data_IF_572748464126
#
_entry.id   IF_572748464126
#
_cell.length_a   1.000
_cell.length_b   1.000
_cell.length_c   1.000
_cell.angle_alpha   90.00
_cell.angle_beta   90.00
_cell.angle_gamma   90.00
#
_symmetry.space_group_name_H-M   'P 1'
#
loop_
_entity.id
_entity.type
_entity.pdbx_description
1 polymer ?
#
# COMPACT_ATOMS: atom_id res chain seq x y z
N UNK A 1 35.48 -2.81 82.00
CA UNK A 1 35.26 -1.31 81.23
C UNK A 1 36.01 -1.62 80.09
N UNK A 2 35.01 -1.43 79.20
CA UNK A 2 35.19 -0.35 77.39
C UNK A 2 36.15 -0.82 76.63
N UNK A 3 36.29 -1.27 75.15
CA UNK A 3 34.46 -0.93 74.45
C UNK A 3 34.96 -2.05 73.25
N UNK A 4 34.25 -2.27 72.20
CA UNK A 4 33.73 -2.82 71.13
C UNK A 4 33.72 -1.46 70.14
N UNK A 5 34.88 -1.49 69.31
CA UNK A 5 34.32 -1.35 67.71
C UNK A 5 35.21 -2.04 66.53
N UNK A 6 34.45 -2.79 65.86
CA UNK A 6 34.48 -3.90 64.80
C UNK A 6 34.92 -2.69 63.56
N UNK A 7 35.89 -2.94 62.51
CA UNK A 7 35.21 -2.87 61.23
C UNK A 7 35.03 -1.66 60.22
N UNK A 8 35.82 -0.95 59.72
CA UNK A 8 34.61 -0.63 58.40
C UNK A 8 36.44 -0.25 57.08
N UNK A 9 36.21 -1.05 56.19
CA UNK A 9 37.26 -1.35 55.17
C UNK A 9 37.00 0.17 54.24
N UNK A 10 37.96 0.85 53.68
CA UNK A 10 38.18 1.40 52.26
C UNK A 10 37.08 1.00 51.63
N UNK A 11 36.39 2.05 51.02
CA UNK A 11 35.68 2.54 49.90
C UNK A 11 34.81 3.49 49.87
N UNK A 12 35.23 4.81 49.76
CA UNK A 12 34.69 6.10 49.66
C UNK A 12 35.45 5.88 48.00
N UNK A 13 34.75 5.13 46.79
CA UNK A 13 34.93 6.01 45.66
C UNK A 13 33.98 6.42 45.22
N UNK A 14 33.99 7.28 44.54
CA UNK A 14 33.71 8.22 43.71
C UNK A 14 32.29 7.90 42.87
N UNK A 15 31.12 8.13 44.08
CA UNK A 15 29.72 7.94 43.40
C UNK A 15 29.50 9.78 42.78
N UNK A 16 29.86 9.27 40.95
CA UNK A 16 30.07 10.29 40.24
C UNK A 16 30.00 8.89 38.81
N UNK A 17 28.98 8.43 38.58
CA UNK A 17 28.72 7.65 37.25
C UNK A 17 28.19 6.47 37.70
N UNK A 18 26.89 6.50 37.07
CA UNK A 18 25.82 5.36 36.44
C UNK A 18 24.05 6.65 36.62
N UNK A 19 24.40 7.64 35.80
CA UNK A 19 23.05 8.00 35.09
C UNK A 19 23.29 6.77 33.95
N UNK A 20 22.87 5.62 33.88
CA UNK A 20 22.58 4.98 32.57
C UNK A 20 21.97 5.43 31.86
N UNK A 21 22.28 6.25 30.70
CA UNK A 21 21.06 6.68 29.51
C UNK A 21 20.72 5.23 29.38
N UNK A 22 19.43 4.87 29.91
CA UNK A 22 18.74 3.68 29.59
C UNK A 22 18.16 3.88 28.01
N UNK A 23 18.93 3.31 27.02
CA UNK A 23 18.48 3.58 25.60
C UNK A 23 17.27 3.35 25.47
N UNK A 24 16.77 4.37 25.04
CA UNK A 24 15.89 5.48 24.16
C UNK A 24 15.19 4.89 23.06
N UNK A 25 16.13 3.49 23.07
CA UNK A 25 15.33 2.97 21.58
C UNK A 25 14.41 1.67 22.58
N UNK A 26 13.33 2.14 22.65
CA UNK A 26 11.60 1.40 23.45
C UNK A 26 11.80 1.08 21.97
N UNK A 27 11.13 -0.26 21.51
CA UNK A 27 10.24 -0.56 20.33
C UNK A 27 8.76 -0.73 21.05
N UNK A 28 8.05 -0.16 20.52
CA UNK A 28 6.47 -0.28 20.74
C UNK A 28 6.21 -0.81 19.24
N UNK A 29 5.25 -1.86 19.41
CA UNK A 29 4.34 -2.74 18.07
C UNK A 29 3.11 -2.95 18.14
N UNK A 30 2.16 -2.34 17.51
CA UNK A 30 0.76 -3.17 17.28
C UNK A 30 0.85 -3.70 16.11
N UNK A 31 -0.37 -5.12 15.94
CA UNK A 31 -0.78 -5.11 15.48
C UNK A 31 -2.68 -5.11 15.24
N UNK A 32 -3.06 -4.74 13.90
CA UNK A 32 -3.96 -5.10 14.27
C UNK A 32 -5.35 -5.31 12.36
N UNK A 33 -6.23 -5.86 12.73
CA UNK A 33 -6.68 -5.78 11.89
C UNK A 33 -7.84 -4.86 11.19
N UNK A 34 -7.63 -4.06 9.83
CA UNK A 34 -8.41 -2.78 9.21
C UNK A 34 -8.15 -2.89 7.92
N UNK A 35 -9.35 -2.12 7.45
CA UNK A 35 -9.49 -1.92 6.11
C UNK A 35 -9.18 -3.36 5.25
N UNK A 36 -9.97 -4.45 5.65
CA UNK A 36 -9.59 -5.80 5.59
C UNK A 36 -8.46 -6.42 5.19
N UNK A 37 -7.53 -6.04 6.02
CA UNK A 37 -6.20 -6.79 5.94
C UNK A 37 -5.48 -6.38 7.26
N UNK A 38 -4.40 -7.45 8.00
CA UNK A 38 -3.71 -7.69 9.02
C UNK A 38 -2.49 -6.30 8.55
N UNK A 39 -2.51 -5.55 9.78
CA UNK A 39 -1.17 -4.61 9.76
C UNK A 39 -0.72 -4.96 11.24
N UNK A 40 0.82 -4.23 11.11
CA UNK A 40 1.91 -3.70 12.18
C UNK A 40 2.66 -2.81 12.06
N UNK A 41 2.76 -1.99 13.08
CA UNK A 41 3.04 -0.36 13.31
C UNK A 41 4.16 -0.67 14.12
N UNK A 42 5.55 -0.25 13.68
CA UNK A 42 6.38 -0.40 14.57
C UNK A 42 6.85 0.88 15.00
N UNK A 43 7.22 1.07 16.19
CA UNK A 43 8.04 2.58 16.33
C UNK A 43 9.19 2.77 17.39
N UNK A 44 9.97 3.28 17.61
CA UNK A 44 10.67 3.05 18.45
C UNK A 44 11.13 4.89 18.99
N UNK A 45 11.73 4.70 20.05
CA UNK A 45 11.45 6.33 20.92
C UNK A 45 10.46 5.86 22.12
N UNK A 46 10.68 7.23 22.85
CA UNK A 46 9.97 7.59 23.86
C UNK A 46 8.38 7.72 23.79
N UNK A 47 8.13 8.49 23.04
CA UNK A 47 6.56 8.55 21.78
C UNK A 47 6.25 7.67 20.81
N UNK A 48 6.82 6.43 20.83
CA UNK A 48 6.13 5.21 20.01
C UNK A 48 4.70 4.63 20.49
N UNK A 49 4.68 4.77 21.31
CA UNK A 49 3.30 4.06 21.60
C UNK A 49 2.25 5.06 21.32
N UNK A 50 2.49 6.25 21.72
CA UNK A 50 0.97 7.16 21.53
C UNK A 50 1.34 7.46 19.93
N UNK A 51 2.76 7.83 19.23
CA UNK A 51 2.64 7.62 17.71
C UNK A 51 1.74 6.54 17.08
N UNK A 52 1.98 5.15 17.52
CA UNK A 52 1.16 3.90 17.16
C UNK A 52 -0.41 4.07 17.11
N UNK A 53 -0.86 4.12 18.73
CA UNK A 53 -1.88 4.29 18.79
C UNK A 53 -2.79 5.46 18.13
N UNK A 54 -2.53 6.29 18.33
CA UNK A 54 -2.93 8.19 17.23
C UNK A 54 -3.02 6.90 15.77
N UNK A 55 -1.87 6.48 15.07
CA UNK A 55 -1.98 6.12 13.70
C UNK A 55 -3.17 5.09 13.66
N UNK A 56 -3.42 4.03 14.62
CA UNK A 56 -4.28 3.20 14.06
C UNK A 56 -6.04 3.81 14.36
N UNK A 57 -6.11 4.93 15.50
CA UNK A 57 -7.24 5.42 14.94
C UNK A 57 -7.76 6.32 13.75
N UNK A 58 -6.19 6.89 13.38
CA UNK A 58 -6.21 7.27 11.64
C UNK A 58 -6.76 6.66 10.84
N UNK A 59 -6.25 5.50 11.17
CA UNK A 59 -6.67 4.56 9.58
C UNK A 59 -8.07 4.29 9.75
N UNK A 60 -9.02 3.85 10.94
CA UNK A 60 -10.03 3.71 11.49
C UNK A 60 -10.95 4.90 10.56
N UNK A 61 -10.64 6.09 11.00
CA UNK A 61 -11.23 7.08 10.68
C UNK A 61 -11.30 6.69 8.85
N UNK A 62 -10.23 6.91 8.09
CA UNK A 62 -9.65 6.80 7.11
C UNK A 62 -10.63 5.29 6.24
N UNK A 63 -10.77 4.35 7.08
CA UNK A 63 -11.60 3.12 6.42
C UNK A 63 -13.13 3.48 6.45
N UNK A 64 -13.38 3.89 7.97
CA UNK A 64 -15.08 4.44 7.74
C UNK A 64 -15.42 5.49 6.84
N UNK A 65 -14.54 6.52 6.21
CA UNK A 65 -15.17 6.87 4.68
C UNK A 65 -14.72 7.38 3.60
N UNK A 66 -13.66 5.93 3.40
CA UNK A 66 -13.43 4.97 1.64
C UNK A 66 -14.03 3.94 1.51
N UNK A 67 -14.20 2.87 2.67
CA UNK A 67 -14.72 2.00 2.30
C UNK A 67 -15.92 1.74 1.50
N UNK A 68 -16.23 1.09 0.01
CA UNK A 68 -17.51 0.84 -0.36
C UNK A 68 -18.37 0.01 0.14
N UNK A 69 -17.88 -0.75 1.74
CA UNK A 69 -19.10 -1.55 2.69
C UNK A 69 -19.58 -0.89 3.66
N UNK A 70 -19.10 -0.15 3.90
CA UNK A 70 -19.56 1.03 4.78
C UNK A 70 -20.93 2.18 4.46
N UNK A 71 -22.02 1.64 4.66
CA UNK A 71 -23.23 2.42 3.56
C UNK A 71 -23.27 3.88 3.87
N UNK A 72 -22.68 4.49 5.22
CA UNK A 72 -22.50 5.81 5.66
C UNK A 72 -21.30 6.30 5.12
N UNK A 73 -20.01 6.11 4.79
CA UNK A 73 -18.66 6.38 3.99
C UNK A 73 -18.61 7.13 2.67
N UNK A 74 -18.30 8.34 2.68
CA UNK A 74 -18.24 9.19 1.58
C UNK A 74 -18.02 8.18 -0.22
N UNK A 75 -17.19 7.27 -0.14
CA UNK A 75 -17.41 6.26 -1.03
C UNK A 75 -18.64 5.94 -1.24
N UNK A 76 -19.55 5.69 -0.50
CA UNK A 76 -21.03 4.93 -0.82
C UNK A 76 -22.13 5.93 -1.01
N UNK A 77 -21.63 7.15 -0.41
CA UNK A 77 -22.69 8.05 -0.61
C UNK A 77 -22.46 8.89 -2.30
N UNK A 78 -21.26 8.88 -2.67
CA UNK A 78 -20.72 9.07 -3.92
C UNK A 78 -21.76 7.49 -4.55
N UNK A 79 -21.05 6.81 -4.86
CA UNK A 79 -21.92 5.46 -5.56
C UNK A 79 -23.24 5.33 -5.58
N UNK A 80 -23.89 5.95 -4.34
CA UNK A 80 -25.78 5.83 -4.34
C UNK A 80 -26.35 7.01 -4.91
N UNK A 81 -25.41 8.04 -5.06
CA UNK A 81 -25.69 9.28 -5.84
C UNK A 81 -25.10 9.64 -7.43
N UNK A 82 -24.80 8.39 -7.64
CA UNK A 82 -24.25 8.18 -9.07
C UNK A 82 -25.48 9.05 -10.31
N UNK A 83 -25.26 9.62 -11.23
CA UNK A 83 -26.18 10.02 -12.14
C UNK A 83 -27.49 10.84 -11.58
N UNK A 84 -27.18 11.61 -9.94
CA UNK A 84 -27.89 12.25 -9.62
C UNK A 84 -27.69 13.80 -9.29
N UNK A 85 -26.46 13.18 -8.19
CA UNK A 85 -26.19 14.80 -7.65
C UNK A 85 -25.16 14.97 -7.09
N UNK A 86 -24.17 15.89 -6.85
CA UNK A 86 -22.96 16.77 -6.08
C UNK A 86 -22.78 15.78 -4.49
N UNK A 87 -22.03 15.17 -4.16
CA UNK A 87 -21.80 14.90 -2.96
C UNK A 87 -20.51 15.52 -1.92
N UNK A 88 -20.71 15.99 -1.04
CA UNK A 88 -19.30 16.74 -0.54
C UNK A 88 -19.02 15.74 0.55
N UNK A 89 -17.70 15.59 0.21
CA UNK A 89 -17.21 14.61 0.68
C UNK A 89 -15.79 15.05 1.70
N UNK A 90 -15.00 14.80 2.51
CA UNK A 90 -14.02 14.86 3.35
C UNK A 90 -12.92 14.93 2.31
N UNK A 91 -11.90 15.97 2.82
CA UNK A 91 -10.75 16.31 2.00
C UNK A 91 -9.92 15.64 1.70
N UNK A 92 -9.77 14.56 2.34
CA UNK A 92 -8.82 13.70 2.18
C UNK A 92 -9.36 12.37 1.09
N UNK A 93 -10.59 12.07 1.35
CA UNK A 93 -11.39 11.38 0.21
C UNK A 93 -11.28 12.16 -1.29
N UNK A 94 -11.36 13.46 -1.33
CA UNK A 94 -11.32 14.24 -2.64
C UNK A 94 -9.93 14.50 -2.65
N UNK A 95 -9.10 14.20 -2.11
CA UNK A 95 -7.61 14.52 -2.47
C UNK A 95 -6.94 12.67 -3.21
N UNK A 96 -7.47 11.56 -2.58
CA UNK A 96 -7.63 10.56 -3.19
C UNK A 96 -8.33 10.26 -4.94
N UNK A 97 -8.88 11.11 -4.66
CA UNK A 97 -9.93 11.13 -6.20
C UNK A 97 -9.26 12.07 -7.56
N UNK A 98 -8.77 13.24 -6.68
CA UNK A 98 -7.99 13.99 -7.38
C UNK A 98 -6.88 13.39 -8.10
N UNK A 99 -5.74 13.00 -7.40
CA UNK A 99 -4.83 12.00 -7.43
C UNK A 99 -4.94 10.55 -8.35
N UNK A 100 -5.93 10.23 -8.01
CA UNK A 100 -6.85 9.28 -9.40
C UNK A 100 -6.99 9.41 -10.63
N UNK A 101 -7.68 10.67 -11.12
CA UNK A 101 -7.98 11.50 -12.02
C UNK A 101 -6.28 11.98 -13.10
N UNK A 102 -5.77 12.35 -12.14
CA UNK A 102 -4.35 12.65 -12.26
C UNK A 102 -3.62 11.57 -13.22
N UNK A 103 -3.36 10.36 -12.12
CA UNK A 103 -2.92 8.92 -12.57
C UNK A 103 -3.43 8.44 -14.06
N UNK A 104 -4.73 8.37 -13.64
CA UNK A 104 -5.12 7.69 -14.93
C UNK A 104 -5.33 8.52 -16.44
N UNK A 105 -4.94 9.77 -16.66
CA UNK A 105 -4.88 10.59 -17.20
C UNK A 105 -3.54 10.32 -17.93
N UNK A 106 -2.26 10.07 -17.04
CA UNK A 106 -1.07 9.84 -17.37
C UNK A 106 -0.83 8.26 -17.72
N UNK A 107 -1.56 7.30 -17.55
CA UNK A 107 -1.60 5.78 -17.81
C UNK A 107 -2.62 5.70 -18.81
N UNK A 108 -2.60 6.43 -19.10
CA UNK A 108 -4.05 6.42 -20.53
C UNK A 108 -5.43 5.58 -19.67
N UNK A 109 -5.24 5.55 -18.69
CA UNK A 109 -6.70 4.69 -17.78
C UNK A 109 -6.11 3.48 -18.05
N UNK A 110 -5.12 3.14 -17.44
CA UNK A 110 -4.78 2.10 -17.23
C UNK A 110 -5.05 1.67 -15.72
N UNK A 111 -4.38 2.70 -14.87
CA UNK A 111 -5.02 3.24 -13.84
C UNK A 111 -7.03 3.88 -14.05
N UNK A 112 -8.13 3.19 -12.99
CA UNK A 112 -9.05 4.19 -13.00
C UNK A 112 -9.87 3.37 -11.44
N UNK A 113 -10.37 4.49 -10.75
CA UNK A 113 -11.21 4.42 -9.94
C UNK A 113 -12.39 3.61 -9.90
N UNK A 114 -13.06 3.89 -11.03
CA UNK A 114 -14.77 4.00 -11.65
C UNK A 114 -14.83 2.57 -11.80
N UNK A 115 -14.06 1.52 -11.76
CA UNK A 115 -13.90 0.34 -11.57
C UNK A 115 -14.65 -0.44 -11.26
N UNK A 116 -15.27 0.28 -10.42
CA UNK A 116 -16.52 -0.87 -9.38
C UNK A 116 -17.21 -1.32 -9.49
N UNK A 117 -18.20 -0.72 -10.62
CA UNK A 117 -19.23 -2.02 -11.41
C UNK A 117 -18.14 -3.29 -12.17
N UNK A 118 -17.30 -3.37 -12.14
CA UNK A 118 -16.82 -4.52 -12.93
C UNK A 118 -16.37 -5.31 -11.56
N UNK A 119 -15.71 -4.70 -10.50
CA UNK A 119 -15.10 -5.14 -9.41
C UNK A 119 -16.67 -6.27 -8.96
N UNK A 120 -17.24 -5.26 -8.67
CA UNK A 120 -18.71 -6.00 -8.37
C UNK A 120 -19.31 -6.99 -9.24
N UNK A 121 -18.96 -6.73 -10.27
CA UNK A 121 -19.47 -8.23 -11.30
C UNK A 121 -19.23 -9.08 -11.06
N UNK A 122 -17.50 -9.41 -11.09
CA UNK A 122 -16.78 -10.60 -11.21
C UNK A 122 -16.80 -11.01 -9.80
N UNK A 123 -16.83 -9.81 -8.48
CA UNK A 123 -17.03 -10.80 -7.37
C UNK A 123 -16.13 -11.32 -6.39
N UNK A 124 -14.73 -11.66 -7.41
CA UNK A 124 -13.73 -12.32 -6.61
C UNK A 124 -13.19 -11.61 -5.43
N UNK A 125 -13.09 -12.83 -4.74
CA UNK A 125 -13.02 -12.85 -3.52
C UNK A 125 -13.67 -12.44 -2.25
N UNK A 126 -15.04 -13.13 -2.76
CA UNK A 126 -16.59 -13.11 -2.04
C UNK A 126 -17.35 -14.33 -1.88
N UNK A 127 -18.14 -14.49 -1.73
CA UNK A 127 -19.27 -15.90 -1.88
C UNK A 127 -19.73 -15.78 -3.54
N UNK A 128 -19.87 -14.19 -4.00
CA UNK A 128 -20.56 -14.00 -5.02
C UNK A 128 -19.55 -14.03 -6.48
N UNK A 129 -18.09 -14.55 -6.57
CA UNK A 129 -17.24 -14.91 -7.58
C UNK A 129 -18.03 -15.64 -8.50
N UNK A 130 -17.09 -15.63 -9.74
CA UNK A 130 -17.66 -15.95 -10.88
C UNK A 130 -17.43 -15.06 -12.36
N UNK A 131 -17.47 -16.48 -13.48
CA UNK A 131 -17.12 -15.52 -15.02
C UNK A 131 -18.27 -15.18 -15.26
N UNK A 132 -18.16 -13.85 -15.50
CA UNK A 132 -19.13 -13.35 -16.02
C UNK A 132 -19.23 -13.46 -17.74
N UNK A 133 -20.27 -13.27 -18.41
CA UNK A 133 -20.16 -13.45 -19.89
C UNK A 133 -20.19 -12.25 -19.93
N UNK A 134 -19.63 -12.19 -21.62
CA UNK A 134 -19.64 -11.07 -22.31
C UNK A 134 -20.02 -9.81 -22.76
N UNK A 135 -21.42 -10.37 -22.71
CA UNK A 135 -22.39 -8.95 -22.60
C UNK A 135 -22.74 -8.21 -21.31
N UNK A 136 -22.68 -9.14 -20.10
CA UNK A 136 -22.19 -8.60 -18.45
C UNK A 136 -21.28 -7.48 -18.52
N UNK A 137 -20.16 -7.82 -18.99
CA UNK A 137 -18.74 -6.96 -19.03
C UNK A 137 -19.30 -6.02 -19.47
N UNK A 138 -19.28 -6.19 -21.00
CA UNK A 138 -19.70 -5.29 -21.97
C UNK A 138 -20.45 -3.80 -21.72
N UNK A 139 -21.85 -4.63 -20.78
CA UNK A 139 -22.62 -3.14 -20.42
C UNK A 139 -22.34 -2.38 -18.93
N UNK A 140 -21.62 -3.77 -18.47
CA UNK A 140 -20.51 -2.83 -17.07
C UNK A 140 -19.24 -1.87 -17.72
N UNK A 141 -18.86 -2.24 -18.70
CA UNK A 141 -18.05 -0.93 -19.06
C UNK A 141 -18.32 -0.05 -19.41
N UNK A 142 -19.50 0.04 -20.25
CA UNK A 142 -19.71 1.39 -20.24
C UNK A 142 -19.90 2.20 -18.97
N UNK A 143 -19.86 2.35 -17.80
CA UNK A 143 -20.05 2.42 -16.43
C UNK A 143 -18.25 3.24 -15.87
N UNK A 144 -17.58 2.26 -16.59
CA UNK A 144 -16.04 2.78 -16.62
C UNK A 144 -15.71 3.98 -17.16
N UNK A 145 -14.90 5.30 -16.72
CA UNK A 145 -14.45 6.46 -17.59
C UNK A 145 -14.27 7.27 -16.02
N UNK A 146 -13.22 7.20 -15.81
CA UNK A 146 -12.65 8.29 -15.03
C UNK A 146 -12.75 10.10 -15.37
N UNK A 147 -13.17 10.34 -16.56
CA UNK A 147 -13.24 11.17 -17.52
C UNK A 147 -14.99 11.91 -16.89
N UNK A 148 -15.61 10.86 -16.76
CA UNK A 148 -17.13 10.94 -16.10
C UNK A 148 -17.27 11.20 -14.48
N UNK A 149 -16.03 11.76 -13.94
CA UNK A 149 -16.09 12.31 -12.55
C UNK A 149 -15.92 13.62 -12.72
N UNK A 150 -17.00 14.30 -11.93
CA UNK A 150 -17.21 15.96 -11.84
C UNK A 150 -16.44 16.66 -10.70
N UNK A 151 -15.82 16.82 -10.38
CA UNK A 151 -15.47 17.89 -8.79
C UNK A 151 -16.02 19.19 -8.93
N UNK A 152 -16.73 19.40 -8.19
CA UNK A 152 -16.96 20.57 -7.77
C UNK A 152 -15.65 21.46 -6.56
N UNK A 153 -14.54 22.01 -7.14
CA UNK A 153 -13.53 22.83 -6.19
C UNK A 153 -14.23 23.52 -5.34
N UNK A 154 -15.54 23.89 -5.48
CA UNK A 154 -15.61 25.66 -4.27
C UNK A 154 -16.29 24.87 -3.24
N UNK A 155 -17.00 23.31 -3.03
CA UNK A 155 -17.59 23.01 -1.96
C UNK A 155 -17.08 21.50 -1.35
N UNK A 156 -15.86 21.27 -2.28
CA UNK A 156 -15.36 19.63 -1.55
C UNK A 156 -16.73 19.12 -2.19
N UNK A 157 -17.32 18.99 -3.46
CA UNK A 157 -18.06 17.66 -4.00
C UNK A 157 -17.76 16.59 -5.35
N UNK A 158 -18.08 15.80 -4.97
CA UNK A 158 -17.89 14.87 -6.21
C UNK A 158 -19.23 13.99 -7.07
N UNK A 159 -19.51 14.19 -8.09
CA UNK A 159 -20.83 13.52 -9.35
C UNK A 159 -20.00 12.49 -9.69
N UNK A 160 -20.53 11.68 -9.90
CA UNK A 160 -20.44 10.50 -11.00
C UNK A 160 -21.62 11.06 -12.00
N UNK A 161 -21.31 10.94 -13.58
CA UNK A 161 -22.06 12.04 -14.50
C UNK A 161 -23.24 10.64 -15.03
N UNK A 162 -23.29 9.31 -14.67
CA UNK A 162 -23.80 8.18 -15.04
C UNK A 162 -24.40 7.55 -14.27
N UNK A 163 -25.43 7.10 -13.85
CA UNK A 163 -26.41 6.17 -13.16
C UNK A 163 -25.81 4.79 -13.73
N UNK A 164 -25.27 4.14 -11.94
CA UNK A 164 -24.81 3.21 -11.93
C UNK A 164 -23.35 2.91 -11.86
N UNK A 165 -22.66 3.83 -12.53
CA UNK A 165 -20.94 4.05 -11.73
C UNK A 165 -20.70 4.06 -10.63
N UNK A 166 -19.89 3.27 -9.70
CA UNK A 166 -19.41 3.63 -9.41
C UNK A 166 -17.61 3.55 -8.65
N UNK A 167 -17.11 4.46 -7.54
CA UNK A 167 -16.05 4.61 -7.72
C UNK A 167 -15.54 3.62 -6.43
N UNK A 168 -14.46 2.47 -6.59
CA UNK A 168 -13.48 2.10 -5.86
C UNK A 168 -11.73 2.04 -5.05
N UNK A 169 -11.60 2.43 -4.34
CA UNK A 169 -10.08 3.64 -3.80
C UNK A 169 -9.63 2.09 -2.97
N UNK A 170 -9.62 1.17 -3.21
CA UNK A 170 -8.95 -0.46 -2.26
C UNK A 170 -7.33 -0.06 -3.09
N UNK A 171 -7.27 0.48 -4.45
CA UNK A 171 -5.88 0.87 -4.94
C UNK A 171 -5.04 1.78 -4.65
N UNK A 172 -5.64 2.58 -3.61
CA UNK A 172 -4.93 3.83 -3.17
C UNK A 172 -5.20 4.27 -1.83
N UNK A 173 -6.05 3.64 -1.22
CA UNK A 173 -6.74 4.16 0.46
C UNK A 173 -5.24 3.80 1.24
N UNK A 174 -4.78 2.21 0.78
CA UNK A 174 -3.82 1.61 1.44
C UNK A 174 -2.86 2.60 2.07
N UNK A 175 -1.90 2.95 0.44
CA UNK A 175 -1.01 3.80 0.26
C UNK A 175 -1.52 5.23 0.85
N UNK A 176 -2.71 5.43 0.74
CA UNK A 176 -2.67 6.86 1.72
C UNK A 176 -2.77 6.85 3.00
N UNK A 177 -3.30 5.90 3.90
CA UNK A 177 -2.82 6.05 5.46
C UNK A 177 -1.57 5.63 5.98
N UNK A 178 -0.97 4.67 4.85
CA UNK A 178 0.64 4.79 4.96
C UNK A 178 1.29 6.25 5.16
N UNK A 179 1.04 6.75 4.36
CA UNK A 179 1.02 8.67 4.23
C UNK A 179 1.00 9.25 5.71
N UNK A 180 -0.72 9.04 6.21
CA UNK A 180 -0.75 9.76 7.63
C UNK A 180 -0.24 9.20 8.18
N UNK A 181 0.01 7.56 8.50
CA UNK A 181 0.97 7.08 9.62
C UNK A 181 2.31 8.28 9.68
N UNK A 182 2.96 8.23 8.56
CA UNK A 182 4.10 8.49 8.15
C UNK A 182 4.15 10.02 9.01
N UNK A 183 2.96 11.00 8.37
CA UNK A 183 2.86 12.24 9.41
C UNK A 183 2.70 12.10 10.78
N UNK A 184 2.12 11.36 11.20
CA UNK A 184 1.83 11.57 12.82
C UNK A 184 3.30 10.81 13.33
N UNK A 185 4.17 10.26 12.62
CA UNK A 185 5.11 9.60 13.12
C UNK A 185 6.18 10.61 12.91
N UNK A 186 6.11 11.87 12.21
CA UNK A 186 6.65 12.49 11.90
C UNK A 186 6.69 13.93 12.88
N UNK A 187 5.23 13.88 13.26
CA UNK A 187 4.41 14.59 14.48
C UNK A 187 5.32 14.28 15.85
N UNK A 188 5.71 12.85 16.11
CA UNK A 188 6.06 12.44 17.49
C UNK A 188 7.13 12.15 17.32
N UNK A 189 8.33 13.03 16.27
CA UNK A 189 9.74 12.34 16.12
C UNK A 189 10.53 11.14 16.31
N UNK A 190 9.16 10.16 15.82
CA UNK A 190 9.81 8.66 15.59
C UNK A 190 11.06 8.93 14.44
N UNK A 191 11.69 8.42 13.98
CA UNK A 191 12.77 8.68 13.17
C UNK A 191 12.96 6.68 12.64
N UNK A 192 13.16 6.19 13.43
CA UNK A 192 13.18 4.29 13.31
C UNK A 192 11.66 4.03 13.55
N UNK A 193 11.19 2.82 12.39
CA UNK A 193 9.88 2.31 12.74
C UNK A 193 9.71 1.35 11.09
N UNK A 194 9.07 1.17 11.08
CA UNK A 194 7.91 0.02 10.18
C UNK A 194 6.33 0.30 10.12
N UNK A 195 6.01 1.14 8.94
CA UNK A 195 4.43 1.49 8.78
C UNK A 195 4.64 -0.28 7.58
N UNK A 196 3.76 -1.42 8.42
CA UNK A 196 3.40 -2.05 6.85
C UNK A 196 1.55 -2.46 7.26
N UNK A 197 1.11 -2.12 5.93
CA UNK A 197 -0.65 -2.58 6.02
C UNK A 197 -0.84 -2.99 4.73
N UNK A 198 -0.91 -4.70 5.42
CA UNK A 198 -0.99 -5.57 4.59
C UNK A 198 0.25 -5.99 3.57
N UNK A 199 -0.09 -6.90 3.15
CA UNK A 199 1.12 -7.20 1.85
C UNK A 199 1.81 -6.63 1.33
N UNK A 200 0.94 -5.46 0.67
CA UNK A 200 0.85 -4.39 -0.52
C UNK A 200 1.42 -3.27 -0.59
N UNK A 201 1.51 -3.13 1.26
CA UNK A 201 2.02 -1.40 0.99
C UNK A 201 2.48 -1.01 2.65
N UNK A 202 3.67 -0.91 2.52
CA UNK A 202 4.92 -0.48 3.15
C UNK A 202 5.65 0.63 3.29
N UNK A 203 6.40 1.17 4.27
CA UNK A 203 7.06 2.14 4.31
C UNK A 203 7.73 2.10 6.12
N UNK A 204 9.22 2.28 5.10
CA UNK A 204 10.04 1.88 6.06
C UNK A 204 10.65 3.30 6.67
N UNK A 205 10.50 3.36 7.85
CA UNK A 205 10.89 4.66 8.59
C UNK A 205 12.77 4.53 9.29
N UNK A 206 13.73 5.18 8.86
CA UNK A 206 15.00 5.11 8.95
C UNK A 206 15.55 3.72 8.59
N UNK A 207 15.98 3.39 10.09
CA UNK A 207 16.70 1.99 9.82
C UNK A 207 15.86 0.87 11.12
N UNK A 208 16.38 0.04 10.95
CA UNK A 208 15.96 -0.96 11.42
C UNK A 208 16.76 -0.61 12.87
N UNK A 209 16.60 -2.56 13.65
CA UNK A 209 17.09 -2.31 15.51
C UNK A 209 18.91 -2.54 15.25
N UNK A 210 19.31 -3.40 14.04
CA UNK A 210 20.77 -3.23 14.03
C UNK A 210 21.13 -1.99 13.29
N UNK A 211 20.70 -0.86 12.97
CA UNK A 211 21.21 0.22 12.86
C UNK A 211 21.26 -0.27 11.30
N UNK A 212 20.64 -0.55 10.13
CA UNK A 212 20.81 -0.61 8.73
C UNK A 212 19.41 -0.85 8.48
N UNK A 213 19.79 -0.48 6.92
CA UNK A 213 18.30 -0.35 6.27
C UNK A 213 17.14 -1.78 6.92
N UNK A 214 16.00 -1.84 5.89
CA UNK A 214 15.53 -2.59 6.65
C UNK A 214 14.88 -3.54 4.92
N UNK A 215 15.60 -5.14 5.57
CA UNK A 215 15.43 -6.08 4.61
C UNK A 215 13.67 -5.98 4.12
N UNK A 216 13.24 -5.96 3.52
CA UNK A 216 11.85 -6.52 3.09
C UNK A 216 11.48 -7.67 1.84
N UNK A 217 11.43 -8.54 2.02
CA UNK A 217 11.37 -10.08 1.30
C UNK A 217 9.67 -9.54 0.30
N UNK A 218 10.44 -9.65 -0.99
CA UNK A 218 8.93 -9.97 -2.02
C UNK A 218 8.37 -11.21 -2.12
N UNK A 219 7.22 -11.19 -1.53
CA UNK A 219 6.17 -12.39 -1.85
C UNK A 219 6.75 -13.50 -2.91
N UNK A 220 6.87 -15.05 -3.01
CA UNK A 220 7.13 -15.46 -3.88
C UNK A 220 5.49 -16.00 -4.49
N UNK A 221 5.33 -15.47 -5.93
CA UNK A 221 3.77 -15.38 -6.49
C UNK A 221 3.21 -16.52 -6.77
N UNK A 222 3.90 -17.48 -6.35
CA UNK A 222 3.39 -19.76 -6.39
C UNK A 222 3.57 -19.79 -5.05
N UNK A 223 4.13 -19.61 -4.44
CA UNK A 223 4.13 -20.05 -3.32
C UNK A 223 3.70 -19.87 -2.15
N UNK A 224 3.32 -21.00 -1.81
CA UNK A 224 2.03 -21.32 -0.53
C UNK A 224 2.83 -21.08 0.63
N UNK A 225 4.11 -21.44 0.96
CA UNK A 225 4.68 -20.82 1.85
C UNK A 225 5.42 -19.80 2.17
N UNK A 226 5.32 -19.01 3.71
CA UNK A 226 5.34 -18.11 4.26
C UNK A 226 7.51 -17.57 4.25
N UNK A 227 8.33 -18.35 4.38
CA UNK A 227 9.89 -18.87 4.56
C UNK A 227 10.07 -18.33 2.74
N UNK A 228 9.22 -18.64 2.03
CA UNK A 228 9.86 -18.71 -0.11
C UNK A 228 9.18 -17.59 0.08
N UNK A 229 9.92 -16.03 -0.67
CA UNK A 229 10.17 -15.00 -1.17
C UNK A 229 10.94 -14.85 -2.44
N UNK A 230 10.28 -14.34 -3.36
CA UNK A 230 10.97 -14.11 -4.27
C UNK A 230 12.40 -13.53 -4.76
N UNK A 231 12.67 -12.71 -3.77
CA UNK A 231 13.83 -11.99 -3.64
C UNK A 231 14.12 -11.19 -1.97
N UNK A 232 14.74 -10.48 -1.64
CA UNK A 232 15.02 -9.35 -0.78
C UNK A 232 15.03 -8.42 -1.25
N UNK A 233 14.95 -6.62 -0.54
CA UNK A 233 15.50 -5.75 -0.97
C UNK A 233 15.29 -4.57 0.11
N UNK A 234 16.60 -4.23 0.62
CA UNK A 234 17.26 -3.20 1.32
C UNK A 234 16.49 -2.04 1.34
N UNK A 235 15.49 -1.18 1.87
CA UNK A 235 14.76 0.47 1.61
C UNK A 235 14.94 0.98 3.25
N UNK A 236 15.30 2.32 3.01
CA UNK A 236 15.37 2.90 4.31
C UNK A 236 14.68 4.71 4.02
N UNK A 237 13.59 5.05 4.42
CA UNK A 237 12.67 6.30 4.26
C UNK A 237 12.32 5.98 3.13
N UNK A 238 11.51 5.19 2.43
CA UNK A 238 11.05 4.66 0.87
C UNK A 238 9.44 3.61 1.57
N UNK A 239 8.90 4.27 0.36
CA UNK A 239 7.50 3.29 0.59
C UNK A 239 7.72 2.11 -0.52
N UNK A 240 7.32 1.51 -0.89
CA UNK A 240 6.99 -0.14 -0.96
C UNK A 240 5.50 -0.34 -0.85
N UNK A 241 5.30 -0.82 -2.40
CA UNK A 241 3.90 -1.78 -2.55
C UNK A 241 4.28 -2.62 -3.51
N UNK A 242 3.14 -3.85 -3.62
CA UNK A 242 3.07 -5.28 -4.21
C UNK A 242 1.72 -5.26 -4.82
N UNK A 243 1.74 -5.22 -6.13
CA UNK A 243 0.43 -6.07 -6.34
C UNK A 243 0.94 -7.23 -7.21
N UNK A 244 -0.41 -8.03 -7.12
CA UNK A 244 0.00 -9.62 -7.63
C UNK A 244 -1.15 -10.19 -7.58
N UNK A 245 -1.63 -11.53 -8.56
CA UNK A 245 -2.59 -12.03 -9.15
C UNK A 245 -2.74 -13.56 -8.07
N UNK A 246 -1.79 -13.48 -6.78
CA UNK A 246 -2.04 -14.84 -6.10
C UNK A 246 -2.75 -13.78 -4.61
N UNK A 247 -2.98 -12.81 -4.29
CA UNK A 247 -3.46 -11.79 -3.22
C UNK A 247 -5.33 -11.91 -2.86
N UNK A 248 -5.97 -11.82 -4.42
CA UNK A 248 -7.62 -12.49 -4.72
C UNK A 248 -7.64 -12.94 -5.80
N UNK A 249 -7.91 -14.13 -5.58
CA UNK A 249 -8.69 -15.15 -6.98
C UNK A 249 -8.96 -16.19 -6.77
N UNK A 250 -9.49 -16.66 -7.75
CA UNK A 250 -10.26 -17.81 -7.89
C UNK A 250 -9.68 -18.74 -9.17
N UNK A 251 -10.41 -19.93 -9.46
CA UNK A 251 -9.73 -20.87 -10.51
C UNK A 251 -11.19 -21.33 -11.26
N UNK A 252 -11.21 -21.06 -12.66
CA UNK A 252 -12.33 -21.96 -13.06
C UNK A 252 -11.99 -23.02 -14.54
N UNK A 253 -11.97 -23.69 -14.44
CA UNK A 253 -11.76 -24.50 -15.63
C UNK A 253 -9.95 -24.46 -15.73
N UNK A 254 -9.32 -24.73 -15.26
CA UNK A 254 -7.82 -24.63 -14.70
C UNK A 254 -7.50 -22.85 -15.42
N UNK A 255 -8.13 -22.21 -15.77
CA UNK A 255 -7.86 -20.67 -15.99
C UNK A 255 -8.02 -20.17 -14.22
N UNK A 256 -6.84 -19.35 -13.75
CA UNK A 256 -6.68 -18.15 -12.50
C UNK A 256 -7.29 -16.74 -13.00
N UNK A 257 -8.15 -16.92 -12.56
CA UNK A 257 -8.94 -15.21 -12.49
C UNK A 257 -8.44 -14.04 -11.09
N UNK A 258 -8.32 -13.43 -11.35
CA UNK A 258 -7.71 -12.35 -9.79
C UNK A 258 -8.53 -10.90 -10.24
N UNK A 259 -8.08 -10.41 -8.94
CA UNK A 259 -8.80 -9.23 -8.65
C UNK A 259 -8.44 -7.86 -9.29
N UNK A 260 -7.43 -8.00 -9.82
CA UNK A 260 -6.61 -6.60 -10.46
C UNK A 260 -7.62 -6.35 -12.27
N UNK A 261 -8.73 -5.62 -12.46
CA UNK A 261 -8.97 -5.61 -13.61
C UNK A 261 -8.87 -4.65 -14.42
N UNK A 262 -8.47 -4.66 -15.91
CA UNK A 262 -8.20 -3.76 -16.97
C UNK A 262 -9.64 -3.12 -16.95
N UNK A 263 -9.23 -1.72 -17.10
CA UNK A 263 -10.39 -0.78 -17.13
C UNK A 263 -10.62 -0.68 -18.92
N UNK A 264 -9.95 -0.94 -19.52
CA UNK A 264 -10.24 -1.14 -21.08
C UNK A 264 -11.23 -2.57 -21.70
N UNK A 265 -10.96 -3.68 -21.18
CA UNK A 265 -11.28 -4.75 -21.19
C UNK A 265 -12.44 -5.54 -20.34
N UNK A 266 -12.17 -5.06 -19.09
CA UNK A 266 -13.10 -5.49 -18.10
C UNK A 266 -12.85 -7.05 -17.26
N UNK A 267 -11.70 -7.41 -17.36
CA UNK A 267 -11.23 -8.80 -17.64
C UNK A 267 -10.14 -8.55 -16.32
N UNK A 268 -10.08 -9.29 -15.59
CA UNK A 268 -8.80 -9.26 -14.97
C UNK A 268 -7.12 -9.02 -15.82
N UNK A 269 -6.47 -8.51 -15.72
CA UNK A 269 -5.60 -8.19 -16.79
C UNK A 269 -4.98 -9.50 -16.69
N UNK A 270 -4.24 -9.47 -18.35
CA UNK A 270 -4.09 -11.08 -19.03
C UNK A 270 -3.04 -10.79 -19.28
N UNK A 271 -1.68 -10.12 -19.38
CA UNK A 271 -0.68 -9.52 -19.79
C UNK A 271 0.78 -10.52 -19.09
N UNK A 272 0.88 -11.30 -18.64
CA UNK A 272 1.60 -12.59 -18.16
C UNK A 272 2.61 -11.72 -16.97
N UNK A 273 1.95 -10.58 -16.45
CA UNK A 273 2.52 -10.25 -14.94
C UNK A 273 1.53 -11.06 -14.19
N UNK A 274 2.77 -11.73 -13.12
CA UNK A 274 1.70 -12.19 -11.96
C UNK A 274 2.57 -11.29 -10.59
N UNK A 275 3.23 -10.63 -10.75
CA UNK A 275 3.95 -9.90 -9.38
C UNK A 275 4.05 -8.64 -10.29
N UNK A 276 4.14 -7.36 -9.44
CA UNK A 276 4.96 -6.29 -9.47
C UNK A 276 5.07 -5.52 -7.89
N UNK A 277 6.32 -4.46 -7.39
CA UNK A 277 6.47 -3.97 -6.67
C UNK A 277 7.20 -2.73 -7.08
N UNK A 278 6.35 -1.74 -6.67
CA UNK A 278 7.24 -0.26 -6.63
C UNK A 278 7.62 0.14 -5.81
N UNK A 279 9.00 0.80 -5.82
CA UNK A 279 9.27 1.48 -4.55
C UNK A 279 9.29 3.27 -5.04
N UNK A 280 8.78 4.16 -3.89
CA UNK A 280 8.83 5.37 -4.10
C UNK A 280 9.59 6.33 -2.94
N UNK A 281 10.83 7.45 -3.32
CA UNK A 281 11.36 7.57 -2.33
C UNK A 281 10.61 8.54 -1.11
N UNK A 282 11.51 8.77 -0.14
CA UNK A 282 10.73 9.38 1.15
C UNK A 282 10.76 10.87 0.53
N UNK A 283 11.52 11.49 0.19
CA UNK A 283 11.29 12.83 -0.50
C UNK A 283 10.49 13.20 -1.80
N UNK A 284 9.42 11.94 -2.14
CA UNK A 284 8.32 12.35 -3.04
C UNK A 284 7.28 12.82 -1.88
N UNK A 285 6.67 13.56 -2.48
CA UNK A 285 4.69 13.79 -1.55
C UNK A 285 4.05 13.01 -1.83
N UNK A 286 3.32 12.57 -0.79
CA UNK A 286 2.84 11.44 -0.62
C UNK A 286 3.06 9.86 -1.61
N UNK A 287 4.47 9.44 -0.60
CA UNK A 287 5.03 8.70 -1.66
C UNK A 287 4.23 7.25 -1.37
N UNK A 288 3.41 6.99 -0.46
CA UNK A 288 2.99 5.31 -0.20
C UNK A 288 1.46 5.67 -0.65
N UNK A 289 0.75 6.55 -1.15
CA UNK A 289 -0.40 6.76 -1.70
C UNK A 289 0.15 6.73 -3.26
N UNK A 290 1.12 7.27 -4.21
CA UNK A 290 1.55 7.18 -5.36
C UNK A 290 2.46 5.83 -5.48
N UNK A 291 2.94 4.86 -4.32
CA UNK A 291 3.45 3.81 -5.01
C UNK A 291 2.12 2.41 -4.74
N UNK A 292 1.10 2.60 -4.04
CA UNK A 292 -0.06 1.87 -4.20
C UNK A 292 -0.83 1.87 -5.26
N UNK A 293 -1.27 3.16 -5.99
CA UNK A 293 -1.44 3.41 -6.93
C UNK A 293 -1.00 2.86 -8.40
N UNK A 294 0.36 3.40 -8.16
CA UNK A 294 0.86 2.75 -9.31
C UNK A 294 1.44 1.04 -9.60
N UNK A 295 1.50 0.30 -8.46
CA UNK A 295 1.47 -0.95 -8.59
C UNK A 295 0.12 -1.52 -9.15
N UNK A 296 -1.31 -1.05 -9.01
CA UNK A 296 -2.23 -1.82 -9.69
C UNK A 296 -1.65 -1.14 -11.73
N UNK A 297 -1.40 0.27 -11.73
CA UNK A 297 -1.15 0.68 -12.61
C UNK A 297 -0.15 -0.23 -13.78
N UNK A 298 0.98 -0.59 -12.96
CA UNK A 298 1.75 -1.12 -14.12
C UNK A 298 1.73 -2.39 -14.32
N UNK A 299 0.63 -3.20 -13.15
CA UNK A 299 0.19 -4.71 -13.01
C UNK A 299 -0.71 -4.72 -14.32
N UNK A 300 -1.42 -3.54 -14.54
CA UNK A 300 -2.29 -3.47 -16.11
C UNK A 300 -1.92 -3.65 -17.04
N UNK A 301 -0.58 -2.26 -17.05
CA UNK A 301 0.20 -1.93 -17.95
C UNK A 301 1.10 -3.29 -18.56
N UNK A 302 1.32 -4.14 -17.86
CA UNK A 302 2.19 -5.16 -18.19
C UNK A 302 4.05 -4.98 -18.33
N UNK A 303 4.58 -5.76 -18.41
CA UNK A 303 5.92 -5.20 -18.44
C UNK A 303 6.59 -3.93 -19.41
N UNK A 304 6.52 -3.88 -20.60
CA UNK A 304 7.18 -2.99 -21.19
C UNK A 304 6.69 -1.64 -21.04
N UNK A 305 5.46 -1.28 -20.90
CA UNK A 305 4.85 0.00 -21.08
C UNK A 305 4.89 0.51 -19.43
N UNK A 306 4.54 -0.94 -18.60
CA UNK A 306 5.21 -0.29 -17.42
C UNK A 306 6.17 -0.01 -16.80
N UNK A 307 7.59 -0.63 -17.39
CA UNK A 307 8.76 -0.31 -16.97
C UNK A 307 8.82 1.12 -17.39
N UNK A 308 8.58 1.27 -18.79
CA UNK A 308 8.38 2.66 -19.33
C UNK A 308 7.37 3.84 -18.74
N UNK A 309 6.77 3.26 -18.18
CA UNK A 309 5.94 4.44 -17.35
C UNK A 309 6.76 4.91 -16.22
N UNK A 310 6.93 4.13 -15.57
CA UNK A 310 8.06 3.93 -14.36
C UNK A 310 9.35 5.11 -14.20
N UNK A 311 9.84 4.80 -15.88
CA UNK A 311 10.88 5.56 -16.06
C UNK A 311 10.86 7.15 -16.22
N UNK A 312 9.73 7.16 -16.30
CA UNK A 312 9.48 8.93 -16.62
C UNK A 312 9.05 9.48 -15.59
N UNK A 313 8.76 8.50 -14.17
CA UNK A 313 8.23 9.32 -12.95
C UNK A 313 9.33 9.33 -12.24
N UNK A 314 9.71 10.64 -11.51
CA UNK A 314 10.92 11.11 -10.82
C UNK A 314 10.93 10.08 -9.35
N UNK A 315 12.34 9.97 -9.12
CA UNK A 315 11.81 9.19 -7.99
C UNK A 315 11.15 7.78 -7.50
N UNK A 316 10.60 7.21 -8.43
CA UNK A 316 9.93 6.40 -8.56
C UNK A 316 10.65 4.66 -9.38
N UNK A 317 10.27 3.21 -8.97
CA UNK A 317 11.25 2.32 -9.45
C UNK A 317 10.26 1.45 -9.49
N UNK A 318 10.45 0.27 -10.10
CA UNK A 318 9.79 -0.75 -10.00
C UNK A 318 10.59 -1.93 -10.42
N UNK A 319 9.93 -3.19 -10.00
CA UNK A 319 10.29 -4.56 -9.86
C UNK A 319 8.86 -5.19 -11.04
N UNK A 320 8.98 -6.28 -11.84
CA UNK A 320 7.53 -6.80 -12.33
C UNK A 320 8.42 -8.32 -12.44
N UNK A 321 7.81 -8.83 -12.07
CA UNK A 321 7.99 -10.31 -12.40
C UNK A 321 6.35 -10.89 -13.21
N UNK A 322 6.94 -12.10 -14.59
CA UNK A 322 6.17 -12.49 -15.27
C UNK A 322 6.01 -14.06 -15.07
N UNK A 323 4.83 -14.30 -15.66
CA UNK A 323 4.67 -15.93 -15.51
C UNK A 323 5.59 -17.30 -16.05
N UNK A 324 6.68 -16.26 -16.83
CA UNK A 324 7.55 -17.61 -17.05
C UNK A 324 8.88 -17.33 -16.38
N UNK A 325 8.76 -17.03 -15.11
CA UNK A 325 9.38 -16.97 -13.88
C UNK A 325 10.92 -16.04 -14.38
N UNK A 326 10.45 -14.47 -14.90
CA UNK A 326 11.42 -14.05 -15.64
C UNK A 326 11.17 -12.60 -14.35
N UNK A 327 12.36 -11.75 -14.02
CA UNK A 327 12.34 -10.78 -13.30
C UNK A 327 13.03 -9.36 -13.53
N UNK A 328 12.48 -8.39 -13.96
CA UNK A 328 12.33 -7.24 -15.17
C UNK A 328 12.19 -5.88 -13.51
N UNK A 329 13.29 -5.05 -14.02
CA UNK A 329 13.50 -3.94 -13.45
C UNK A 329 13.28 -2.65 -13.73
N UNK A 330 12.57 -1.57 -13.90
CA UNK A 330 13.75 -0.04 -13.90
C UNK A 330 14.87 0.07 -13.53
N UNK A 331 15.86 0.79 -14.04
CA UNK A 331 17.04 1.39 -14.04
C UNK A 331 17.81 1.98 -12.99
N UNK A 332 16.64 2.47 -12.05
CA UNK A 332 16.90 2.67 -10.54
C UNK A 332 16.88 1.66 -9.35
N UNK A 333 16.25 -0.08 -9.80
CA UNK A 333 16.42 -1.21 -8.75
C UNK A 333 17.15 -2.17 -9.81
N UNK A 334 18.05 -1.81 -10.60
CA UNK A 334 18.93 -2.65 -10.87
C UNK A 334 19.91 -2.73 -9.98
N UNK A 335 20.29 -4.99 -10.42
CA UNK A 335 21.04 -5.41 -9.14
C UNK A 335 20.64 -4.94 -7.75
N UNK A 336 19.67 -4.37 -7.37
CA UNK A 336 19.42 -3.93 -6.08
C UNK A 336 18.19 -5.33 -5.57
N UNK A 337 17.91 -5.84 -5.85
CA UNK A 337 17.21 -7.46 -5.01
C UNK A 337 18.19 -8.09 -5.34
N UNK A 338 18.35 -9.10 -4.00
CA UNK A 338 18.81 -9.75 -3.52
C UNK A 338 18.36 -10.97 -3.17
N UNK A 339 18.94 -11.92 -2.72
CA UNK A 339 18.66 -13.35 -2.24
C UNK A 339 17.80 -13.75 -3.47
N UNK A 340 17.45 -13.55 -4.74
CA UNK A 340 16.60 -14.09 -5.58
C UNK A 340 16.61 -15.42 -5.74
N UNK A 341 15.60 -16.20 -5.69
CA UNK A 341 14.87 -17.14 -5.20
C UNK A 341 15.40 -18.26 -6.91
N UNK A 342 15.78 -19.33 -6.99
CA UNK A 342 16.02 -20.21 -7.83
C UNK A 342 14.82 -20.41 -8.55
N UNK A 343 14.18 -20.52 -8.31
CA UNK A 343 12.93 -20.17 -9.33
C UNK A 343 12.71 -19.83 -10.67
N UNK A 344 13.38 -18.15 -10.46
CA UNK A 344 13.22 -16.82 -11.29
C UNK A 344 14.49 -16.61 -11.73
N UNK A 345 14.82 -16.56 -12.90
CA UNK A 345 15.77 -15.96 -13.72
C UNK A 345 15.65 -14.01 -13.75
N UNK A 346 16.77 -13.46 -12.98
CA UNK A 346 16.41 -12.14 -13.16
C UNK A 346 16.97 -11.42 -14.86
N UNK A 347 16.39 -10.80 -15.57
CA UNK A 347 16.85 -10.41 -16.68
C UNK A 347 17.50 -8.70 -16.73
N UNK A 348 18.70 -8.59 -16.93
CA UNK A 348 19.69 -7.57 -16.89
C UNK A 348 19.61 -6.41 -17.93
#
# INVERSE_FOLDING_TARGET
MKKISALLLVCIFITLSLTSCSNNNTLYEQNAIKMDTFMDLKAYGPNAKIAVEESLKKIDELDKMASPNINTSDVSKINNSAGKNYVKVHPEILKMIKASIQYSKLSNGAWDITTGPLIKLWGIGTQNERVPSDSEIKSKLTLVGYDKISINEADSSIMLQKAGMSIDLGGIAKGFACDEVLKIYKKYNIKNGLINLGNSSIYAVGQNESKSPWSVAIQHPRSNSSDNFLGTIEISNKALSTSGDYERYFIKNGKRYHHIIDPHTGYPADNGVISDTIIADGNLNDNSMICDLLSTTVFILGREKGIQFVENLPKVNCEITTSDYKIYTSSGLKDKIEDINKDFKYIK
#
